data_IF_665598034333
#
_entry.id   IF_665598034333
#
_cell.length_a   1.000
_cell.length_b   1.000
_cell.length_c   1.000
_cell.angle_alpha   90.00
_cell.angle_beta   90.00
_cell.angle_gamma   90.00
#
_symmetry.space_group_name_H-M   'P 1'
#
loop_
_entity.id
_entity.type
_entity.pdbx_description
1 polymer ?
#
# COMPACT_ATOMS: atom_id res chain seq x y z
N UNK A 1 28.10 -37.40 -25.25
CA UNK A 1 27.20 -36.96 -26.30
C UNK A 1 25.88 -38.11 -25.67
N UNK A 2 25.02 -37.81 -25.19
CA UNK A 2 24.16 -38.05 -24.68
C UNK A 2 22.72 -38.23 -25.17
N UNK A 3 22.01 -39.16 -25.83
CA UNK A 3 20.59 -38.71 -26.34
C UNK A 3 19.28 -38.08 -26.21
N UNK A 4 18.96 -37.20 -27.17
CA UNK A 4 17.61 -36.66 -26.58
C UNK A 4 16.41 -37.55 -26.67
N UNK A 5 15.37 -37.39 -26.04
CA UNK A 5 14.28 -38.27 -25.55
C UNK A 5 12.99 -37.43 -26.58
N UNK A 6 12.83 -38.10 -27.68
CA UNK A 6 11.77 -37.30 -28.48
C UNK A 6 10.11 -37.74 -27.50
N UNK A 7 9.86 -36.98 -27.22
CA UNK A 7 8.04 -36.95 -26.85
C UNK A 7 7.47 -37.36 -27.89
N UNK A 8 6.69 -38.05 -27.66
CA UNK A 8 5.39 -38.66 -28.87
C UNK A 8 4.34 -37.13 -28.91
N UNK A 9 4.05 -36.96 -30.11
CA UNK A 9 3.22 -35.87 -30.47
C UNK A 9 1.79 -36.38 -30.26
N UNK A 10 0.95 -36.19 -29.05
CA UNK A 10 -0.51 -36.90 -28.80
C UNK A 10 -0.89 -35.52 -28.99
N UNK A 11 -1.95 -34.98 -30.09
CA UNK A 11 -2.11 -33.73 -30.29
C UNK A 11 -3.49 -33.33 -28.84
N UNK A 12 -3.16 -32.67 -28.18
CA UNK A 12 -3.40 -32.12 -27.00
C UNK A 12 -4.34 -30.75 -27.92
N UNK A 13 -5.62 -31.07 -27.94
CA UNK A 13 -6.69 -29.83 -28.52
C UNK A 13 -6.67 -28.93 -27.03
N UNK A 14 -5.51 -27.90 -26.91
CA UNK A 14 -5.67 -26.58 -25.78
C UNK A 14 -6.73 -25.84 -25.96
N UNK A 15 -7.37 -26.03 -24.72
CA UNK A 15 -8.60 -24.61 -24.81
C UNK A 15 -7.81 -23.13 -24.79
N UNK A 16 -7.95 -22.60 -25.50
CA UNK A 16 -7.09 -21.43 -25.12
C UNK A 16 -8.00 -20.28 -24.60
N UNK A 17 -7.88 -20.62 -23.19
CA UNK A 17 -8.45 -19.95 -22.12
C UNK A 17 -7.65 -18.39 -22.08
N UNK A 18 -8.73 -16.83 -22.67
CA UNK A 18 -8.45 -16.07 -22.95
C UNK A 18 -8.57 -15.21 -21.34
N UNK A 19 -7.31 -15.20 -20.76
CA UNK A 19 -7.00 -14.59 -19.39
C UNK A 19 -8.00 -13.34 -19.85
N UNK A 20 -8.99 -12.30 -19.61
CA UNK A 20 -8.66 -11.02 -19.59
C UNK A 20 -8.18 -10.40 -18.30
N UNK A 21 -7.15 -9.86 -18.19
CA UNK A 21 -6.61 -9.44 -17.02
C UNK A 21 -7.22 -7.82 -17.84
N UNK A 22 -8.10 -7.68 -16.44
CA UNK A 22 -8.99 -6.53 -16.39
C UNK A 22 -7.56 -5.36 -15.83
N UNK A 23 -7.36 -4.47 -16.35
CA UNK A 23 -6.68 -3.37 -15.98
C UNK A 23 -7.73 -2.46 -15.17
N UNK A 24 -7.36 -2.22 -13.15
CA UNK A 24 -7.76 -1.81 -12.56
C UNK A 24 -7.12 -0.01 -12.43
N UNK A 25 -7.86 0.54 -13.28
CA UNK A 25 -7.50 1.97 -12.94
C UNK A 25 -7.47 2.48 -11.22
N UNK A 26 -6.64 2.76 -11.00
CA UNK A 26 -6.64 3.19 -9.94
C UNK A 26 -6.63 4.89 -9.67
N UNK A 27 -6.93 5.27 -11.23
CA UNK A 27 -7.55 6.68 -11.18
C UNK A 27 -8.87 7.32 -10.19
N UNK A 28 -9.09 8.37 -10.48
CA UNK A 28 -9.47 9.33 -9.93
C UNK A 28 -10.85 9.12 -11.27
N UNK A 29 -11.93 8.80 -10.98
CA UNK A 29 -13.38 8.94 -12.07
C UNK A 29 -12.95 10.19 -12.64
N UNK A 30 -13.73 9.77 -13.95
CA UNK A 30 -13.75 10.92 -14.96
C UNK A 30 -14.46 12.30 -14.22
N UNK A 31 -13.93 12.78 -13.98
CA UNK A 31 -14.77 14.54 -13.73
C UNK A 31 -14.51 14.59 -12.33
N UNK A 32 -13.78 14.24 -11.29
CA UNK A 32 -13.80 13.76 -9.98
C UNK A 32 -13.16 15.34 -9.45
N UNK A 33 -12.02 16.11 -9.96
CA UNK A 33 -11.44 16.62 -10.01
C UNK A 33 -12.30 18.47 -10.79
N UNK A 34 -13.25 18.48 -11.64
CA UNK A 34 -13.96 19.34 -12.55
C UNK A 34 -14.27 20.32 -12.27
N UNK A 35 -14.80 20.38 -10.29
CA UNK A 35 -15.20 21.60 -9.39
C UNK A 35 -14.00 22.47 -9.03
N UNK A 36 -12.52 21.90 -9.25
CA UNK A 36 -11.55 22.22 -8.27
C UNK A 36 -11.05 23.27 -8.95
N UNK A 37 -10.89 24.65 -8.50
CA UNK A 37 -10.02 25.59 -8.70
C UNK A 37 -8.82 25.75 -8.10
N UNK A 38 -8.01 26.22 -9.56
CA UNK A 38 -6.46 26.53 -9.36
C UNK A 38 -5.57 27.51 -9.82
N UNK A 39 -6.75 28.70 -9.50
CA UNK A 39 -6.56 29.71 -9.74
C UNK A 39 -5.21 30.42 -8.90
N UNK A 40 -5.63 30.29 -7.35
CA UNK A 40 -4.29 30.98 -6.47
C UNK A 40 -4.38 29.56 -5.48
N UNK A 41 -3.25 29.81 -4.54
CA UNK A 41 -3.13 28.61 -3.27
C UNK A 41 -4.12 28.78 -2.44
N UNK A 42 -5.32 29.49 -2.14
CA UNK A 42 -6.14 29.55 -0.91
C UNK A 42 -7.42 28.93 -1.52
N UNK A 43 -7.67 29.48 -2.87
CA UNK A 43 -8.75 28.97 -3.66
C UNK A 43 -8.94 27.45 -4.00
N UNK A 44 -7.21 26.74 -4.38
CA UNK A 44 -7.65 25.64 -4.34
C UNK A 44 -7.21 24.77 -3.73
N UNK A 45 -6.90 25.51 -1.97
CA UNK A 45 -7.30 24.27 -1.08
C UNK A 45 -8.52 24.22 -0.67
N UNK A 46 -9.07 24.92 -0.74
CA UNK A 46 -10.72 25.32 -0.25
C UNK A 46 -11.31 24.23 -1.62
N UNK A 47 -11.75 24.42 -2.56
CA UNK A 47 -12.13 23.70 -3.68
C UNK A 47 -11.76 22.05 -3.69
N UNK A 48 -10.33 22.13 -3.43
CA UNK A 48 -9.98 20.63 -3.10
C UNK A 48 -10.68 20.21 -1.86
N UNK A 49 -10.22 20.80 -0.78
CA UNK A 49 -10.71 20.10 0.31
C UNK A 49 -12.11 19.59 0.14
N UNK A 50 -12.98 20.93 -0.23
CA UNK A 50 -14.32 20.12 -0.39
C UNK A 50 -14.61 18.50 -0.72
N UNK A 51 -14.00 18.62 -2.28
CA UNK A 51 -14.03 17.03 -2.47
C UNK A 51 -13.43 16.04 -1.92
N UNK A 52 -12.07 16.14 -1.38
CA UNK A 52 -11.70 14.77 -0.50
C UNK A 52 -12.12 15.02 0.93
N UNK A 53 -12.28 15.68 1.64
CA UNK A 53 -12.86 15.25 2.76
C UNK A 53 -13.42 14.50 3.53
N UNK A 54 -13.74 13.77 2.66
CA UNK A 54 -14.83 12.41 3.31
C UNK A 54 -14.05 11.48 3.30
N UNK A 55 -13.07 10.96 3.67
CA UNK A 55 -12.56 9.98 3.63
C UNK A 55 -12.78 8.99 4.30
N UNK A 56 -12.85 7.82 4.54
CA UNK A 56 -13.35 6.98 5.63
C UNK A 56 -11.81 6.45 6.25
N UNK A 57 -12.05 6.40 7.69
CA UNK A 57 -10.61 6.43 8.36
C UNK A 57 -11.03 5.19 9.18
N UNK A 58 -9.81 3.93 8.97
CA UNK A 58 -9.70 2.85 9.87
C UNK A 58 -9.17 3.23 11.13
N UNK A 59 -9.14 2.14 12.27
CA UNK A 59 -8.87 2.33 13.40
C UNK A 59 -7.20 1.86 13.08
N UNK A 60 -6.61 2.44 13.78
CA UNK A 60 -4.69 2.11 14.18
C UNK A 60 -5.11 0.55 14.27
N UNK A 61 -5.48 0.17 15.52
CA UNK A 61 -5.79 -1.56 15.75
C UNK A 61 -6.74 -1.63 16.63
N UNK A 62 -7.66 -2.86 15.97
CA UNK A 62 -8.87 -3.31 16.18
C UNK A 62 -9.34 -4.91 16.37
N UNK A 63 -10.24 -5.37 16.49
CA UNK A 63 -10.47 -6.12 16.18
C UNK A 63 -11.70 -6.52 15.00
N UNK A 64 -12.07 -5.50 14.17
CA UNK A 64 -12.33 -5.03 12.95
C UNK A 64 -11.67 -4.71 11.76
N UNK A 65 -11.80 -4.47 10.39
CA UNK A 65 -10.92 -3.85 9.62
C UNK A 65 -10.38 -3.13 9.91
N UNK A 66 -8.62 -2.82 10.32
CA UNK A 66 -7.74 -1.63 10.49
C UNK A 66 -6.73 -2.06 9.76
N UNK A 67 -5.66 -1.31 10.20
CA UNK A 67 -4.48 -0.60 9.25
C UNK A 67 -3.76 -2.14 8.81
N UNK A 68 -3.67 -3.07 9.75
CA UNK A 68 -3.07 -3.93 9.73
C UNK A 68 -3.65 -4.83 8.49
N UNK A 69 -5.18 -5.04 8.77
CA UNK A 69 -5.71 -5.75 7.58
C UNK A 69 -5.35 -5.44 6.00
N UNK A 70 -5.42 -3.91 6.04
CA UNK A 70 -5.58 -2.81 4.95
C UNK A 70 -3.68 -2.96 4.35
N UNK A 71 -2.90 -3.07 5.33
CA UNK A 71 -1.18 -2.94 4.53
C UNK A 71 -0.94 -4.61 4.40
N UNK A 72 -1.53 -5.43 5.06
CA UNK A 72 -1.22 -6.90 4.70
C UNK A 72 -1.67 -7.41 3.21
N UNK A 73 -2.58 -6.49 2.85
CA UNK A 73 -3.37 -6.77 1.31
C UNK A 73 -2.50 -5.85 0.30
N UNK A 74 -2.14 -4.57 0.56
CA UNK A 74 -1.53 -3.35 0.02
C UNK A 74 -0.65 -3.98 -0.21
N UNK A 75 0.75 -3.93 0.64
CA UNK A 75 2.19 -4.80 0.56
C UNK A 75 2.28 -5.94 0.47
N UNK A 76 1.09 -6.66 0.26
CA UNK A 76 1.21 -8.17 -0.52
C UNK A 76 2.15 -8.52 -1.23
N UNK A 77 3.27 -9.54 -1.18
CA UNK A 77 3.94 -10.10 -2.29
C UNK A 77 3.49 -10.44 -3.70
N UNK A 78 4.01 -9.72 -4.28
CA UNK A 78 3.20 -10.25 -5.83
C UNK A 78 3.61 -11.80 -6.40
N UNK A 79 4.79 -12.10 -5.74
CA UNK A 79 5.18 -13.27 -5.91
C UNK A 79 4.81 -14.69 -4.90
N UNK A 80 4.09 -14.07 -3.41
CA UNK A 80 3.46 -14.57 -2.49
C UNK A 80 3.11 -14.34 -1.57
N UNK A 81 1.42 -14.25 -2.17
CA UNK A 81 0.55 -13.72 -1.40
C UNK A 81 0.07 -14.30 0.06
N UNK A 82 1.00 -14.92 0.43
CA UNK A 82 0.86 -15.18 2.13
C UNK A 82 2.22 -14.38 2.88
N UNK A 83 2.69 -13.72 2.01
CA UNK A 83 4.01 -12.79 2.70
C UNK A 83 3.33 -11.25 2.49
N UNK A 84 4.03 -10.44 3.08
CA UNK A 84 4.50 -9.26 2.47
C UNK A 84 5.71 -8.99 2.28
N UNK A 85 5.80 -7.83 1.34
CA UNK A 85 7.04 -7.24 0.25
C UNK A 85 7.39 -5.90 1.16
N UNK A 86 7.96 -5.72 1.87
CA UNK A 86 8.74 -4.54 2.77
C UNK A 86 9.21 -3.52 1.83
N UNK A 87 8.47 -2.55 2.60
CA UNK A 87 9.16 -0.82 1.77
C UNK A 87 10.41 -0.64 2.12
N UNK A 88 11.02 -1.22 2.63
CA UNK A 88 12.92 -0.25 2.56
C UNK A 88 13.78 -1.23 1.75
N UNK A 89 13.76 -3.06 2.30
CA UNK A 89 14.65 -3.89 1.83
C UNK A 89 14.10 -4.74 0.62
N UNK A 90 12.98 -4.50 0.27
CA UNK A 90 12.41 -5.37 -0.73
C UNK A 90 12.44 -6.90 -0.45
N UNK A 91 11.75 -6.83 0.59
CA UNK A 91 12.06 -8.46 1.45
C UNK A 91 10.70 -9.10 1.71
N UNK A 92 10.76 -10.05 1.46
CA UNK A 92 9.55 -10.87 1.90
C UNK A 92 9.21 -11.35 2.99
N UNK A 93 8.31 -11.39 3.84
CA UNK A 93 7.90 -11.74 5.55
C UNK A 93 6.30 -12.39 5.34
N UNK A 94 6.40 -13.35 6.41
CA UNK A 94 4.94 -13.85 6.34
C UNK A 94 4.13 -13.19 7.51
N UNK A 95 3.33 -13.42 6.43
CA UNK A 95 2.16 -12.07 7.26
C UNK A 95 1.89 -12.67 8.64
N UNK A 96 1.84 -12.02 9.64
CA UNK A 96 1.49 -12.28 10.67
C UNK A 96 0.57 -11.35 12.10
N UNK A 97 0.19 -10.08 11.02
CA UNK A 97 -1.48 -9.42 12.03
C UNK A 97 0.28 -8.24 12.97
N UNK A 98 -0.91 -7.63 13.66
CA UNK A 98 0.00 -6.89 14.42
C UNK A 98 0.57 -7.49 15.76
N UNK A 99 1.43 -6.71 16.16
CA UNK A 99 1.96 -7.47 17.36
C UNK A 99 3.38 -8.45 17.15
N UNK A 100 3.83 -9.00 16.04
CA UNK A 100 4.69 -9.71 15.35
C UNK A 100 6.28 -8.60 15.52
N UNK A 101 7.30 -9.95 15.34
CA UNK A 101 8.66 -9.54 15.11
C UNK A 101 9.50 -8.70 13.43
N UNK A 102 8.50 -9.30 12.75
CA UNK A 102 9.15 -9.34 11.66
C UNK A 102 8.98 -8.28 10.66
N UNK A 103 8.00 -6.83 10.64
CA UNK A 103 7.68 -6.35 10.43
C UNK A 103 6.90 -4.85 11.18
N UNK A 104 6.87 -4.15 11.42
CA UNK A 104 6.29 -2.60 11.49
C UNK A 104 5.44 -1.57 11.04
N UNK A 105 4.15 -1.35 11.44
CA UNK A 105 3.92 -0.22 10.27
C UNK A 105 4.74 1.24 10.44
N UNK A 106 4.63 1.78 9.29
CA UNK A 106 5.66 2.71 8.84
C UNK A 106 5.30 3.94 7.90
N UNK A 107 5.21 5.04 9.50
CA UNK A 107 4.77 6.23 8.71
C UNK A 107 5.89 6.75 7.96
N UNK A 108 5.59 6.44 6.16
CA UNK A 108 6.82 7.38 5.10
C UNK A 108 6.79 9.08 5.62
N UNK A 109 5.71 9.31 5.83
CA UNK A 109 6.31 10.76 6.96
C UNK A 109 5.96 10.67 8.16
N UNK A 110 7.41 11.13 8.97
CA UNK A 110 7.76 10.77 10.10
C UNK A 110 6.08 12.00 11.21
N UNK A 111 5.26 11.13 11.87
CA UNK A 111 3.82 11.51 12.83
C UNK A 111 4.29 12.54 13.45
N UNK A 112 5.51 13.24 14.29
CA UNK A 112 6.08 13.77 15.14
C UNK A 112 6.03 15.32 14.26
N UNK A 113 5.96 15.15 12.86
CA UNK A 113 6.04 16.39 12.26
C UNK A 113 4.85 17.08 12.01
N UNK A 114 3.57 16.81 12.15
CA UNK A 114 2.55 17.11 12.08
C UNK A 114 1.10 16.48 12.41
N UNK A 115 1.28 15.14 12.73
CA UNK A 115 0.01 14.35 13.30
C UNK A 115 0.52 13.21 14.58
N UNK A 116 0.91 13.79 15.54
CA UNK A 116 1.95 13.08 16.46
C UNK A 116 1.15 12.13 17.27
N UNK A 117 -0.33 12.05 17.32
CA UNK A 117 -1.71 11.11 18.09
C UNK A 117 -2.56 10.63 17.09
N UNK A 118 -2.96 9.48 17.69
CA UNK A 118 -4.08 8.73 17.48
C UNK A 118 -5.14 9.47 17.91
N UNK A 119 -5.96 10.41 17.45
CA UNK A 119 -7.10 10.87 17.90
C UNK A 119 -8.27 10.99 16.58
N UNK A 120 -9.44 11.14 17.39
CA UNK A 120 -10.31 10.84 15.84
C UNK A 120 -10.42 12.34 14.91
N UNK A 121 -9.72 13.27 15.48
CA UNK A 121 -9.79 14.43 14.58
C UNK A 121 -8.11 14.43 13.76
N UNK A 122 -6.92 13.38 14.44
CA UNK A 122 -5.77 13.50 13.31
C UNK A 122 -5.93 12.27 12.41
N UNK A 123 -6.96 12.28 10.99
CA UNK A 123 -6.85 11.49 10.38
C UNK A 123 -5.49 10.95 9.45
N UNK A 124 -4.55 11.72 9.45
CA UNK A 124 -3.09 11.21 9.04
C UNK A 124 -2.65 10.11 9.60
N UNK A 125 -2.67 9.94 10.86
CA UNK A 125 -2.32 9.04 11.76
C UNK A 125 -2.49 7.78 11.62
N UNK A 126 -4.04 7.35 10.99
CA UNK A 126 -4.14 5.77 10.40
C UNK A 126 -4.33 5.81 9.01
N UNK A 127 -4.23 7.27 8.18
CA UNK A 127 -4.14 6.94 6.29
C UNK A 127 -3.27 5.99 6.23
N UNK A 128 -3.52 5.18 5.10
CA UNK A 128 -3.14 3.92 4.55
C UNK A 128 -2.16 4.69 2.95
N UNK A 129 -2.27 5.74 2.69
CA UNK A 129 -2.08 6.00 1.64
C UNK A 129 -0.40 6.62 2.11
N UNK A 130 -0.03 6.47 3.22
CA UNK A 130 1.95 6.64 3.81
C UNK A 130 1.82 5.96 5.01
N UNK A 131 1.17 5.04 5.09
CA UNK A 131 1.43 3.79 6.04
C UNK A 131 1.99 2.75 5.69
N UNK A 132 2.82 1.91 4.82
CA UNK A 132 3.70 0.73 4.93
C UNK A 132 4.04 -0.38 5.94
N UNK A 133 3.76 -1.43 5.46
CA UNK A 133 4.96 -2.39 6.57
C UNK A 133 6.20 -2.61 5.62
N UNK A 134 7.11 -2.62 7.03
CA UNK A 134 8.53 -2.75 7.11
C UNK A 134 9.18 -3.41 8.22
N UNK A 135 10.27 -3.43 7.94
CA UNK A 135 11.05 -4.51 8.42
C UNK A 135 11.33 -4.02 10.28
N UNK A 136 11.07 -4.17 11.08
CA UNK A 136 11.13 -3.28 12.58
C UNK A 136 11.87 -2.33 12.86
N UNK A 137 13.44 -3.39 12.39
CA UNK A 137 14.49 -2.79 12.71
C UNK A 137 15.16 -1.31 12.09
N UNK A 138 14.83 -1.45 10.55
CA UNK A 138 14.92 -0.74 9.74
C UNK A 138 13.76 0.81 10.39
N UNK A 139 12.86 0.22 10.44
CA UNK A 139 12.09 1.34 10.49
C UNK A 139 12.76 1.81 12.08
N UNK A 140 12.89 1.53 13.19
CA UNK A 140 13.87 1.93 14.35
C UNK A 140 14.57 2.87 13.77
N UNK A 141 15.50 2.56 12.79
CA UNK A 141 16.42 3.01 12.61
C UNK A 141 16.65 4.53 11.73
N UNK A 142 15.22 4.35 10.73
CA UNK A 142 14.57 5.49 10.01
C UNK A 142 14.30 6.32 10.62
N UNK A 143 13.44 5.90 12.09
CA UNK A 143 13.05 7.04 12.91
C UNK A 143 12.23 8.37 12.29
N UNK A 144 12.94 9.40 12.85
CA UNK A 144 12.24 10.52 12.42
C UNK A 144 12.87 11.61 11.49
N UNK A 145 13.97 10.74 10.66
CA UNK A 145 14.74 11.44 10.25
C UNK A 145 14.14 11.81 9.04
N UNK A 146 14.55 12.73 8.16
CA UNK A 146 13.92 13.32 7.12
C UNK A 146 15.02 12.53 5.95
N UNK A 147 13.91 12.21 4.40
CA UNK A 147 14.90 12.11 3.57
C UNK A 147 15.63 12.76 3.17
N UNK A 148 17.01 11.94 2.81
CA UNK A 148 18.00 12.85 1.87
C UNK A 148 18.80 12.23 1.18
N UNK A 149 19.18 13.10 0.22
CA UNK A 149 20.26 13.08 -1.54
C UNK A 149 21.16 11.66 -0.38
N UNK A 150 20.99 10.82 -1.19
CA UNK A 150 22.01 9.55 -0.92
C UNK A 150 23.56 9.90 -1.63
#
# INVERSE_FOLDING_TARGET
MRPFYRWPQGAVAGVLSLVVVATLHADAPPGYYDTVDTTDATTLRVTLHAIIQDHTRYPYTSSSTDTWDILELADEDPANASNILDLYRNASYPKAGGGNTNYNREHSWPKSYGFPNDNSSNYPYTDCHHLFLCDSGYNSSRSNKPYRYC
#
